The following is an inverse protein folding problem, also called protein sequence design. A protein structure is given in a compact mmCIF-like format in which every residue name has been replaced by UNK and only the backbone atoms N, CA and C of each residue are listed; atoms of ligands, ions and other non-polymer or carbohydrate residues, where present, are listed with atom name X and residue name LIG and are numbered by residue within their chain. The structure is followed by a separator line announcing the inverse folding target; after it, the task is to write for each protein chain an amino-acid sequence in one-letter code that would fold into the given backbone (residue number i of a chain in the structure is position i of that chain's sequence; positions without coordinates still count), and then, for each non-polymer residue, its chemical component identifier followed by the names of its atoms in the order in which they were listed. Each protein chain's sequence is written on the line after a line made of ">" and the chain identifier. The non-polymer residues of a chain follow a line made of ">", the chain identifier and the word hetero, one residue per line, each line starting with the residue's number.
data_IF_763667665909
#
_entry.id   IF_763667665909
#
_cell.length_a   1.000
_cell.length_b   1.000
_cell.length_c   1.000
_cell.angle_alpha   90.00
_cell.angle_beta   90.00
_cell.angle_gamma   90.00
#
_symmetry.space_group_name_H-M   'P 1'
#
loop_
_entity.id
_entity.type
_entity.pdbx_description
1 polymer ?
#
# COMPACT_ATOMS: atom_id res chain seq x y z
N UNK A 1 -56.67 44.17 -0.88
CA UNK A 1 -55.28 44.40 -0.47
C UNK A 1 -54.91 42.84 0.29
N UNK A 2 -54.29 42.69 -0.89
CA UNK A 2 -53.36 41.12 -0.66
C UNK A 2 -51.28 41.19 -0.44
N UNK A 3 -51.18 42.50 -0.36
CA UNK A 3 -49.88 41.98 -0.67
C UNK A 3 -48.91 42.18 0.76
N UNK A 4 -49.63 42.03 2.16
CA UNK A 4 -49.30 41.59 3.08
C UNK A 4 -48.79 40.05 3.64
N UNK A 5 -49.10 39.02 2.94
CA UNK A 5 -48.95 37.58 2.85
C UNK A 5 -47.50 37.63 2.51
N UNK A 6 -47.16 38.38 1.14
CA UNK A 6 -45.84 37.60 0.42
C UNK A 6 -44.94 38.77 1.14
N UNK A 7 -45.04 39.96 1.33
CA UNK A 7 -43.94 40.47 2.91
C UNK A 7 -43.85 39.79 4.01
N UNK A 8 -44.65 39.27 4.37
CA UNK A 8 -44.42 38.34 5.47
C UNK A 8 -43.31 37.26 5.71
N UNK A 9 -43.69 36.19 4.84
CA UNK A 9 -43.01 35.46 3.91
C UNK A 9 -41.67 35.94 3.52
N UNK A 10 -41.47 36.84 3.22
CA UNK A 10 -39.91 37.37 2.24
C UNK A 10 -39.40 37.62 3.41
N UNK A 11 -39.76 38.67 4.80
CA UNK A 11 -39.11 38.53 5.69
C UNK A 11 -38.69 37.59 6.65
N UNK A 12 -39.62 36.33 6.81
CA UNK A 12 -39.38 34.83 7.22
C UNK A 12 -38.11 34.58 6.66
N UNK A 13 -38.58 34.17 5.30
CA UNK A 13 -37.44 33.89 4.97
C UNK A 13 -35.65 34.48 4.82
N UNK A 14 -35.98 35.88 4.64
CA UNK A 14 -34.83 36.65 4.63
C UNK A 14 -34.27 36.58 6.13
N UNK A 15 -34.78 36.29 7.11
CA UNK A 15 -34.05 36.36 8.49
C UNK A 15 -34.17 34.95 9.00
N UNK A 16 -34.49 33.99 8.11
CA UNK A 16 -34.23 32.45 8.58
C UNK A 16 -32.74 32.02 8.04
N UNK A 17 -32.81 32.67 6.32
CA UNK A 17 -31.11 32.46 5.89
C UNK A 17 -29.88 33.58 6.36
N UNK A 18 -30.83 34.74 7.29
CA UNK A 18 -29.70 35.83 7.96
C UNK A 18 -29.17 35.32 9.13
N UNK A 19 -29.97 34.61 10.04
CA UNK A 19 -29.79 33.82 11.13
C UNK A 19 -28.91 32.38 10.94
N UNK A 20 -29.36 31.61 10.16
CA UNK A 20 -28.37 30.41 9.39
C UNK A 20 -27.25 31.17 9.20
N UNK A 21 -26.66 31.60 8.69
CA UNK A 21 -25.07 32.33 8.32
C UNK A 21 -24.58 33.37 9.53
N UNK A 22 -25.55 34.07 10.57
CA UNK A 22 -24.99 34.56 11.54
C UNK A 22 -24.56 33.21 12.35
N UNK A 23 -25.90 31.95 12.58
CA UNK A 23 -24.55 31.37 13.15
C UNK A 23 -23.51 30.63 12.81
N UNK A 24 -23.65 30.34 11.61
CA UNK A 24 -22.34 29.57 11.12
C UNK A 24 -21.12 30.95 10.90
N UNK A 25 -21.04 32.25 10.76
CA UNK A 25 -20.22 32.88 11.37
C UNK A 25 -20.06 33.21 12.50
N UNK A 26 -20.34 33.37 13.25
CA UNK A 26 -20.53 33.28 14.67
C UNK A 26 -19.37 32.05 14.95
N UNK A 27 -18.11 33.18 15.75
CA UNK A 27 -17.27 32.28 16.30
C UNK A 27 -17.11 31.25 17.33
N UNK A 28 -17.08 30.34 17.59
CA UNK A 28 -17.28 29.53 19.25
C UNK A 28 -16.19 30.60 20.13
N UNK A 29 -16.38 30.87 21.29
CA UNK A 29 -15.65 31.32 22.09
C UNK A 29 -14.48 30.21 21.99
N UNK A 30 -13.01 31.61 21.84
CA UNK A 30 -11.78 30.54 21.48
C UNK A 30 -11.45 29.94 22.68
N UNK A 31 -11.60 30.15 24.23
CA UNK A 31 -11.44 29.13 25.34
C UNK A 31 -11.99 27.38 24.76
N UNK A 32 -13.39 27.35 24.47
CA UNK A 32 -14.07 26.28 23.61
C UNK A 32 -13.39 25.51 22.92
N UNK A 33 -13.01 26.24 21.49
CA UNK A 33 -12.47 26.09 20.40
C UNK A 33 -10.67 25.25 20.68
N UNK A 34 -10.12 25.52 21.74
CA UNK A 34 -8.79 25.08 21.95
C UNK A 34 -8.71 23.98 22.88
N UNK A 35 -10.44 23.90 23.56
CA UNK A 35 -10.04 22.76 24.18
C UNK A 35 -10.68 21.20 23.49
N UNK A 36 -11.75 22.17 22.59
CA UNK A 36 -12.00 20.64 21.38
C UNK A 36 -10.89 20.32 20.61
N UNK A 37 -10.29 21.26 20.46
CA UNK A 37 -8.60 20.77 19.48
C UNK A 37 -8.17 19.75 19.99
N UNK A 38 -7.81 20.61 21.89
CA UNK A 38 -6.56 19.69 22.07
C UNK A 38 -7.59 18.00 22.39
N UNK A 39 -8.45 18.11 22.65
CA UNK A 39 -9.54 16.70 23.25
C UNK A 39 -9.52 15.70 21.45
N UNK A 40 -9.55 16.60 20.44
CA UNK A 40 -9.75 15.76 19.15
C UNK A 40 -8.38 15.29 19.19
N UNK A 41 -7.17 16.36 19.06
CA UNK A 41 -6.18 15.84 18.97
C UNK A 41 -5.02 14.46 19.70
N UNK A 42 -5.47 14.63 21.02
CA UNK A 42 -5.46 13.48 22.14
C UNK A 42 -6.36 12.02 21.47
N UNK A 43 -7.81 12.43 21.45
CA UNK A 43 -8.13 11.20 20.46
C UNK A 43 -7.63 10.60 19.46
N UNK A 44 -7.18 11.74 18.53
CA UNK A 44 -6.26 10.88 16.92
C UNK A 44 -5.05 10.78 17.37
N UNK A 45 -4.58 10.72 18.69
CA UNK A 45 -2.77 9.82 19.16
C UNK A 45 -3.37 8.88 19.54
N UNK A 46 -4.35 8.64 20.14
CA UNK A 46 -4.80 7.38 20.84
C UNK A 46 -4.87 6.34 19.56
N UNK A 47 -5.81 6.98 18.85
CA UNK A 47 -6.45 6.04 17.88
C UNK A 47 -5.42 5.90 16.78
N UNK A 48 -4.18 6.50 16.61
CA UNK A 48 -3.12 6.46 15.51
C UNK A 48 -1.78 5.44 16.43
N UNK A 49 -1.81 5.21 17.57
CA UNK A 49 -1.17 4.41 18.25
C UNK A 49 -1.92 3.09 18.74
N UNK A 50 -3.12 2.96 18.41
CA UNK A 50 -3.79 1.42 18.44
C UNK A 50 -3.24 1.06 16.94
N UNK A 51 -3.76 2.16 15.73
CA UNK A 51 -3.36 1.43 14.51
C UNK A 51 -1.88 1.28 14.28
N UNK A 52 -1.64 2.06 14.58
CA UNK A 52 -0.05 1.15 14.30
C UNK A 52 0.59 0.16 15.20
N UNK A 53 0.11 0.04 16.43
CA UNK A 53 0.18 -1.79 16.89
C UNK A 53 -0.45 -2.73 15.98
N UNK A 54 -1.55 -2.45 15.61
CA UNK A 54 -1.91 -3.55 15.09
C UNK A 54 -1.61 -3.64 13.57
N UNK A 55 -1.36 -2.38 12.80
CA UNK A 55 -0.50 -2.89 11.53
C UNK A 55 1.05 -3.22 11.89
N UNK A 56 1.72 -3.23 12.76
CA UNK A 56 2.94 -3.64 13.32
C UNK A 56 3.24 -5.07 13.68
N UNK A 57 1.79 -5.70 14.06
CA UNK A 57 1.23 -7.46 14.62
C UNK A 57 0.59 -7.90 13.14
N UNK A 58 0.26 -6.91 12.39
CA UNK A 58 0.10 -7.65 10.89
C UNK A 58 1.42 -7.86 10.22
N UNK A 59 1.85 -6.60 10.43
CA UNK A 59 3.42 -6.52 8.97
C UNK A 59 4.03 -8.12 9.81
N UNK A 60 4.55 -8.02 10.83
CA UNK A 60 5.10 -8.84 11.62
C UNK A 60 4.59 -10.91 11.36
N UNK A 61 3.18 -10.65 11.73
CA UNK A 61 3.03 -12.43 11.10
C UNK A 61 2.99 -12.67 9.85
N UNK A 62 2.73 -11.25 8.77
CA UNK A 62 2.79 -11.35 7.03
C UNK A 62 3.89 -11.61 6.83
N UNK A 63 4.98 -10.83 7.32
CA UNK A 63 6.99 -10.92 7.18
C UNK A 63 7.18 -12.66 7.60
N UNK A 64 6.49 -13.07 8.58
CA UNK A 64 6.91 -14.10 9.06
C UNK A 64 6.43 -15.64 8.06
N UNK A 65 5.24 -15.54 7.68
CA UNK A 65 4.69 -16.33 6.65
C UNK A 65 5.32 -16.04 5.27
N UNK A 66 5.82 -15.29 4.82
CA UNK A 66 6.46 -15.12 3.70
C UNK A 66 7.81 -15.33 3.65
N UNK A 67 8.32 -15.36 4.83
CA UNK A 67 9.97 -16.16 4.97
C UNK A 67 10.15 -17.54 4.86
N UNK A 68 8.42 -18.13 5.36
CA UNK A 68 9.35 -19.49 5.88
C UNK A 68 8.60 -20.15 3.67
N UNK A 69 7.49 -19.46 3.35
CA UNK A 69 7.02 -19.69 1.61
C UNK A 69 8.29 -19.14 0.82
N UNK A 70 9.13 -17.87 1.69
CA UNK A 70 10.68 -18.14 0.59
C UNK A 70 11.57 -18.91 0.33
N UNK A 71 12.13 -19.20 1.81
CA UNK A 71 13.22 -20.87 2.35
C UNK A 71 12.48 -21.60 1.35
N UNK A 72 11.37 -22.19 1.24
CA UNK A 72 11.06 -23.63 0.61
C UNK A 72 11.03 -23.14 -0.85
N UNK A 73 10.90 -21.86 -1.45
CA UNK A 73 10.63 -21.65 -2.83
C UNK A 73 12.15 -21.47 -3.16
N UNK A 74 13.29 -20.67 -2.45
CA UNK A 74 14.75 -20.82 -2.33
C UNK A 74 15.27 -22.22 -2.49
N UNK A 75 14.91 -23.11 -1.50
CA UNK A 75 15.49 -24.77 -1.21
C UNK A 75 15.06 -25.24 -2.72
N UNK A 76 13.83 -25.13 -2.99
CA UNK A 76 13.42 -25.82 -4.11
C UNK A 76 14.14 -25.35 -5.58
N UNK A 77 14.63 -23.98 -5.34
CA UNK A 77 15.09 -23.81 -6.77
C UNK A 77 16.39 -24.06 -6.88
N UNK A 78 17.41 -23.98 -5.77
CA UNK A 78 18.69 -24.31 -5.14
C UNK A 78 18.85 -25.80 -5.65
N UNK A 79 17.59 -27.09 -5.58
CA UNK A 79 17.80 -28.19 -5.80
C UNK A 79 17.30 -28.64 -7.60
N UNK A 80 16.38 -27.65 -8.35
CA UNK A 80 16.32 -27.88 -9.51
C UNK A 80 17.37 -27.22 -10.19
N UNK A 81 17.94 -25.75 -9.69
CA UNK A 81 19.33 -25.62 -10.04
C UNK A 81 20.07 -26.58 -10.39
N UNK A 82 20.66 -26.82 -9.31
CA UNK A 82 21.75 -28.29 -9.29
C UNK A 82 21.76 -29.51 -10.29
N UNK A 83 20.27 -29.67 -10.09
CA UNK A 83 20.22 -30.94 -11.06
C UNK A 83 20.72 -29.93 -12.84
N UNK A 84 19.72 -29.21 -13.11
CA UNK A 84 19.80 -28.19 -14.43
C UNK A 84 21.38 -28.06 -14.69
N UNK A 85 22.18 -27.61 -13.82
CA UNK A 85 23.28 -27.05 -13.86
C UNK A 85 24.10 -28.41 -14.58
N UNK A 86 23.98 -29.86 -13.74
CA UNK A 86 24.78 -31.25 -14.23
C UNK A 86 24.13 -31.66 -15.74
N UNK A 87 23.04 -31.14 -15.68
CA UNK A 87 22.62 -31.68 -17.25
C UNK A 87 23.21 -30.80 -18.49
N UNK A 88 23.59 -29.84 -18.04
CA UNK A 88 24.14 -28.12 -18.56
C UNK A 88 25.57 -28.46 -19.12
N UNK A 89 26.27 -29.28 -17.53
CA UNK A 89 27.59 -29.61 -17.88
C UNK A 89 27.87 -30.91 -18.87
N UNK A 90 27.16 -31.98 -18.45
CA UNK A 90 27.32 -33.23 -19.52
C UNK A 90 26.94 -33.27 -21.15
N UNK A 91 25.88 -31.99 -20.93
CA UNK A 91 26.00 -31.50 -22.55
C UNK A 91 26.59 -30.34 -23.12
N UNK A 92 27.63 -29.55 -22.34
CA UNK A 92 28.58 -29.18 -22.87
C UNK A 92 29.68 -30.22 -22.79
N UNK A 93 30.06 -30.93 -22.51
CA UNK A 93 30.64 -31.87 -22.52
C UNK A 93 30.71 -32.56 -23.64
N UNK A 94 29.68 -33.09 -23.76
CA UNK A 94 29.34 -33.77 -25.22
C UNK A 94 29.51 -33.12 -26.26
N UNK A 95 29.21 -31.96 -26.52
CA UNK A 95 29.32 -30.91 -27.73
C UNK A 95 30.76 -30.61 -28.00
N UNK A 96 31.66 -30.61 -26.22
CA UNK A 96 33.14 -30.22 -26.42
C UNK A 96 33.92 -31.09 -27.29
N UNK A 97 33.46 -32.01 -26.91
CA UNK A 97 33.59 -33.47 -27.55
C UNK A 97 33.42 -34.00 -28.81
N UNK A 98 32.32 -33.55 -29.44
CA UNK A 98 32.13 -33.67 -30.83
C UNK A 98 32.66 -32.28 -31.49
N UNK A 99 32.58 -31.15 -31.12
CA UNK A 99 33.70 -30.28 -31.33
C UNK A 99 35.02 -30.44 -31.76
N UNK A 100 35.79 -31.42 -30.95
CA UNK A 100 37.30 -31.39 -30.99
C UNK A 100 37.49 -32.71 -31.86
N UNK A 101 36.27 -33.64 -32.22
CA UNK A 101 36.49 -34.39 -33.11
C UNK A 101 36.57 -33.89 -34.58
N UNK A 102 35.20 -33.17 -34.74
CA UNK A 102 35.44 -32.37 -36.15
C UNK A 102 36.93 -31.51 -36.32
N UNK A 103 37.05 -30.93 -35.76
CA UNK A 103 38.35 -30.36 -35.44
C UNK A 103 39.41 -30.95 -36.18
N UNK A 104 39.80 -32.09 -35.86
CA UNK A 104 40.91 -33.10 -35.82
C UNK A 104 40.68 -33.74 -36.75
N UNK A 105 39.51 -33.99 -37.86
CA UNK A 105 38.49 -34.37 -39.27
C UNK A 105 39.33 -33.80 -40.08
N UNK A 106 38.92 -32.25 -39.92
CA UNK A 106 39.15 -31.14 -40.49
C UNK A 106 40.95 -31.00 -40.89
N UNK A 107 41.08 -31.25 -39.79
CA UNK A 107 43.22 -30.95 -39.95
C UNK A 107 43.80 -32.35 -40.80
N UNK A 108 42.95 -33.15 -40.65
CA UNK A 108 43.46 -34.77 -41.94
C UNK A 108 43.04 -34.79 -42.94
N UNK A 109 41.99 -33.78 -43.65
CA UNK A 109 41.58 -33.69 -44.87
C UNK A 109 42.21 -32.74 -45.66
N UNK A 110 43.23 -31.79 -45.08
CA UNK A 110 44.41 -30.94 -45.52
C UNK A 110 45.66 -31.55 -45.52
#
# INVERSE_FOLDING_TARGET
>A
MSNNGNTVLGILAGTAIGATLGILFAPDKGSNTRQRISDEAQLAKQKLADKATDLKDQMVSAASEKKETLEEQVDSLISNASYKADDIITTLEKKLKDLKEKNKRLQKTS
#
